data_IF_434958103757
#
_entry.id   IF_434958103757
#
_cell.length_a   1.000
_cell.length_b   1.000
_cell.length_c   1.000
_cell.angle_alpha   90.00
_cell.angle_beta   90.00
_cell.angle_gamma   90.00
#
_symmetry.space_group_name_H-M   'P 1'
#
loop_
_entity.id
_entity.type
_entity.pdbx_description
1 polymer ?
#
# COMPACT_ATOMS: atom_id res chain seq x y z
N UNK A 1 10.00 -27.39 11.89
CA UNK A 1 10.05 -25.67 11.78
C UNK A 1 10.82 -25.57 10.32
N UNK A 2 10.01 -24.98 9.64
CA UNK A 2 10.83 -24.29 8.18
C UNK A 2 11.63 -22.87 8.20
N UNK A 3 12.75 -22.91 8.61
CA UNK A 3 13.82 -22.03 8.61
C UNK A 3 13.70 -20.95 7.28
N UNK A 4 12.28 -20.83 6.84
CA UNK A 4 12.08 -19.65 5.80
C UNK A 4 12.24 -18.03 6.44
N UNK A 5 13.82 -18.30 6.35
CA UNK A 5 14.25 -16.54 6.03
C UNK A 5 13.44 -16.02 5.35
N UNK A 6 12.38 -15.29 6.22
CA UNK A 6 11.05 -14.09 5.83
C UNK A 6 11.66 -13.67 4.44
N UNK A 7 10.97 -13.95 3.26
CA UNK A 7 11.30 -13.21 1.73
C UNK A 7 11.85 -11.66 2.24
N UNK A 8 11.45 -10.94 2.81
CA UNK A 8 12.18 -9.70 3.08
C UNK A 8 13.95 -10.05 3.37
N UNK A 9 13.82 -10.59 4.37
CA UNK A 9 15.67 -10.64 5.13
C UNK A 9 16.28 -11.15 3.74
N UNK A 10 15.76 -12.01 3.29
CA UNK A 10 16.26 -12.85 1.94
C UNK A 10 17.04 -11.83 0.68
N UNK A 11 15.78 -10.93 0.61
CA UNK A 11 16.08 -9.65 -0.63
C UNK A 11 16.92 -8.38 0.14
N UNK A 12 17.07 -8.21 1.45
CA UNK A 12 18.04 -7.46 1.88
C UNK A 12 19.60 -8.13 2.00
N UNK A 13 19.31 -9.37 2.15
CA UNK A 13 20.57 -9.88 2.12
C UNK A 13 21.36 -10.10 0.98
N UNK A 14 20.46 -10.43 -0.03
CA UNK A 14 20.77 -10.37 -1.98
C UNK A 14 21.40 -8.97 -2.33
N UNK A 15 20.64 -7.99 -1.85
CA UNK A 15 21.00 -6.69 -2.21
C UNK A 15 22.38 -6.36 -1.81
N UNK A 16 22.72 -6.43 -0.30
CA UNK A 16 23.87 -6.58 0.32
C UNK A 16 24.68 -6.89 -0.45
N UNK A 17 24.58 -8.54 -0.73
CA UNK A 17 25.82 -9.12 -1.74
C UNK A 17 25.77 -8.70 -2.57
N UNK A 18 25.04 -8.06 -3.75
CA UNK A 18 24.80 -7.65 -4.64
C UNK A 18 25.85 -6.36 -4.72
N UNK A 19 25.91 -5.31 -3.87
CA UNK A 19 26.14 -4.01 -3.70
C UNK A 19 27.83 -4.99 -3.56
N UNK A 20 28.50 -5.19 -2.52
CA UNK A 20 29.47 -5.66 -2.59
C UNK A 20 30.04 -6.01 -3.65
N UNK A 21 29.60 -7.41 -4.57
CA UNK A 21 30.17 -7.38 -5.49
C UNK A 21 30.07 -6.42 -6.72
N UNK A 22 29.21 -5.65 -6.83
CA UNK A 22 29.61 -4.59 -7.78
C UNK A 22 30.21 -3.31 -7.36
N UNK A 23 30.77 -3.19 -6.02
CA UNK A 23 31.90 -1.92 -5.91
C UNK A 23 30.54 -0.62 -5.33
N UNK A 24 29.78 -1.08 -5.16
CA UNK A 24 28.71 0.17 -4.63
C UNK A 24 28.94 0.40 -3.26
N UNK A 25 29.43 1.85 -3.07
CA UNK A 25 29.56 2.23 -1.69
C UNK A 25 29.07 3.37 -1.21
N UNK A 26 27.92 4.07 -1.98
CA UNK A 26 27.20 5.10 -1.70
C UNK A 26 25.79 4.57 -0.55
N UNK A 27 26.00 3.51 -0.69
CA UNK A 27 24.30 2.74 0.37
C UNK A 27 23.36 2.63 -0.27
N UNK A 28 22.41 1.83 -0.19
CA UNK A 28 20.87 2.23 -0.27
C UNK A 28 20.00 1.82 0.74
N UNK A 29 18.69 2.27 0.16
CA UNK A 29 17.54 2.18 1.04
C UNK A 29 16.53 1.13 0.17
N UNK A 30 16.16 -0.15 0.73
CA UNK A 30 15.51 -1.06 -0.04
C UNK A 30 14.18 -1.20 -0.32
N UNK A 31 13.15 -1.13 0.98
CA UNK A 31 11.83 -0.24 1.06
C UNK A 31 11.83 1.26 1.59
N UNK A 32 11.45 1.62 0.56
CA UNK A 32 11.61 3.52 0.64
C UNK A 32 9.80 3.93 1.68
N UNK A 33 9.59 2.84 2.55
CA UNK A 33 8.21 3.03 3.07
C UNK A 33 8.25 1.83 4.53
N UNK A 34 7.89 1.95 5.73
CA UNK A 34 7.65 0.79 6.88
C UNK A 34 7.69 -0.33 5.95
N UNK A 35 8.29 -1.19 6.86
CA UNK A 35 8.12 -3.09 6.44
C UNK A 35 7.01 -3.30 6.17
N UNK A 36 5.52 -3.20 7.30
CA UNK A 36 4.27 -3.06 7.56
C UNK A 36 3.91 -2.83 5.82
N UNK A 37 3.92 -2.30 5.29
CA UNK A 37 3.68 -1.92 3.73
C UNK A 37 3.25 -3.00 2.88
N UNK A 38 4.33 -4.53 3.03
CA UNK A 38 4.75 -5.52 2.56
C UNK A 38 3.20 -6.29 3.08
N UNK A 39 2.64 -6.08 4.10
CA UNK A 39 1.30 -6.40 4.94
C UNK A 39 0.08 -6.76 3.66
N UNK A 40 -0.77 -7.67 3.86
CA UNK A 40 -1.78 -7.78 3.11
C UNK A 40 -3.31 -6.78 3.20
N UNK A 41 -3.04 -5.45 4.09
CA UNK A 41 -3.42 -4.75 4.21
C UNK A 41 -3.11 -3.53 3.06
N UNK A 42 -2.04 -3.85 2.38
CA UNK A 42 -1.68 -2.90 1.22
C UNK A 42 -2.04 -3.15 -0.14
N UNK A 43 -3.60 -2.78 -0.43
CA UNK A 43 -3.96 -2.74 -1.55
C UNK A 43 -3.10 -2.40 -2.82
N UNK A 44 -2.27 -1.12 -2.95
CA UNK A 44 -1.35 -1.01 -3.95
C UNK A 44 0.22 -0.86 -3.55
N UNK A 45 0.74 -1.27 -4.38
CA UNK A 45 2.46 -0.65 -4.62
C UNK A 45 2.63 0.06 -4.75
N UNK A 46 3.62 1.31 -4.76
CA UNK A 46 4.44 2.09 -5.91
C UNK A 46 6.06 2.00 -6.08
N UNK A 47 6.53 1.44 -7.04
CA UNK A 47 8.02 1.35 -7.21
C UNK A 47 8.51 2.45 -7.64
N UNK A 48 9.32 3.01 -6.92
CA UNK A 48 10.07 4.40 -7.78
C UNK A 48 11.43 4.18 -7.86
N UNK A 49 11.94 4.40 -9.39
CA UNK A 49 13.40 4.48 -8.92
C UNK A 49 14.20 5.66 -8.72
N UNK A 50 14.75 5.75 -7.23
CA UNK A 50 15.18 6.87 -6.93
C UNK A 50 16.73 7.11 -7.61
N UNK A 51 17.20 7.86 -8.12
CA UNK A 51 18.31 8.58 -8.84
C UNK A 51 19.25 8.77 -8.30
N UNK A 52 20.62 8.35 -8.13
CA UNK A 52 21.70 7.79 -7.21
C UNK A 52 21.45 9.22 -6.53
N UNK A 53 22.41 9.11 -5.32
CA UNK A 53 22.99 10.59 -4.19
C UNK A 53 24.64 10.51 -4.95
N UNK A 54 24.82 11.00 -4.34
CA UNK A 54 26.83 11.86 -4.00
C UNK A 54 27.21 11.34 -2.76
N UNK A 55 26.85 11.23 -2.07
CA UNK A 55 26.97 11.26 -0.46
C UNK A 55 26.35 9.54 0.16
N UNK A 56 27.41 8.70 1.32
CA UNK A 56 27.58 7.96 1.32
C UNK A 56 26.51 7.62 2.67
N UNK A 57 25.12 7.06 1.79
CA UNK A 57 24.19 6.70 3.53
C UNK A 57 24.05 5.42 4.13
N UNK A 58 24.31 5.02 5.37
CA UNK A 58 24.27 3.95 5.66
C UNK A 58 23.28 2.64 4.85
N UNK A 59 23.12 1.54 4.95
CA UNK A 59 22.26 0.83 3.93
C UNK A 59 21.03 0.90 5.04
N UNK A 60 20.01 0.60 4.53
CA UNK A 60 18.34 0.58 5.15
C UNK A 60 17.67 -0.24 4.30
N UNK A 61 17.11 -1.27 5.57
CA UNK A 61 16.22 -2.28 4.67
C UNK A 61 14.76 -2.08 4.67
N UNK A 62 14.18 -0.37 5.35
CA UNK A 62 12.97 0.12 5.41
C UNK A 62 12.88 1.37 6.35
N UNK A 63 12.43 2.85 6.10
CA UNK A 63 12.25 3.82 6.72
C UNK A 63 10.66 3.78 7.12
N UNK A 64 11.14 3.45 8.81
CA UNK A 64 9.53 3.38 9.30
C UNK A 64 9.04 4.71 9.45
N UNK A 65 9.88 5.72 10.19
CA UNK A 65 9.54 6.47 10.27
C UNK A 65 8.35 7.59 8.87
N UNK A 66 8.79 6.81 7.44
CA UNK A 66 7.83 7.74 6.05
C UNK A 66 9.37 7.69 5.24
N UNK A 67 8.33 7.68 3.87
CA UNK A 67 9.48 8.04 2.89
C UNK A 67 10.09 9.53 2.89
N UNK A 68 11.12 9.73 2.01
CA UNK A 68 11.51 11.25 1.95
C UNK A 68 10.83 11.67 1.84
N UNK A 69 9.96 11.87 0.56
CA UNK A 69 8.96 12.99 0.04
C UNK A 69 8.34 13.61 0.86
N UNK A 70 8.30 12.72 2.27
CA UNK A 70 7.13 13.00 3.73
C UNK A 70 8.28 13.80 4.57
N UNK A 71 9.22 12.57 4.94
CA UNK A 71 10.30 12.85 6.43
C UNK A 71 11.86 13.63 5.69
N UNK A 72 11.53 14.16 4.87
CA UNK A 72 13.06 15.08 4.21
C UNK A 72 12.64 16.46 3.55
N UNK A 73 13.55 17.92 3.92
CA UNK A 73 13.08 18.93 3.31
C UNK A 73 14.14 19.01 2.23
N UNK A 74 13.56 19.10 1.18
CA UNK A 74 14.78 19.28 -0.29
C UNK A 74 14.67 20.48 -1.00
N UNK A 75 15.88 21.32 -1.20
CA UNK A 75 15.88 22.28 -1.58
C UNK A 75 15.81 22.55 -3.23
N UNK A 76 15.45 23.86 -3.61
CA UNK A 76 15.33 23.94 -5.14
C UNK A 76 13.87 23.20 -5.49
N UNK A 77 14.36 22.91 -6.66
CA UNK A 77 13.21 22.43 -7.90
C UNK A 77 12.73 20.82 -7.26
N UNK A 78 13.34 20.29 -5.80
CA UNK A 78 13.48 19.21 -4.83
C UNK A 78 12.05 19.30 -4.13
N UNK A 79 11.84 20.47 -3.86
CA UNK A 79 10.35 20.68 -3.05
C UNK A 79 9.40 20.86 -4.27
N UNK A 80 9.07 21.44 -5.52
CA UNK A 80 8.17 21.06 -6.43
C UNK A 80 8.07 19.39 -6.52
N UNK A 81 8.69 18.41 -7.14
CA UNK A 81 8.52 17.29 -7.09
C UNK A 81 8.14 16.15 -5.98
N UNK A 82 8.53 16.73 -4.27
CA UNK A 82 8.25 16.49 -3.02
C UNK A 82 6.41 16.52 -3.38
N UNK A 83 6.04 18.02 -3.65
CA UNK A 83 4.71 18.35 -3.92
C UNK A 83 3.75 17.74 -4.60
N UNK A 84 4.00 17.11 -6.03
CA UNK A 84 3.53 16.25 -6.68
C UNK A 84 3.72 15.12 -6.48
N UNK A 85 4.85 14.39 -5.37
CA UNK A 85 4.22 13.52 -5.50
C UNK A 85 3.71 13.27 -4.53
N UNK A 86 3.19 14.18 -3.33
CA UNK A 86 2.29 13.89 -2.31
C UNK A 86 1.09 14.53 -2.99
N UNK A 87 0.99 14.77 -3.70
CA UNK A 87 -0.72 15.26 -4.92
C UNK A 87 -0.93 14.06 -5.44
N UNK A 88 -0.05 13.48 -6.15
CA UNK A 88 -0.32 11.98 -6.83
C UNK A 88 -0.97 10.71 -5.64
N UNK A 89 -0.22 10.70 -4.69
CA UNK A 89 -0.88 10.07 -3.29
C UNK A 89 -2.12 10.22 -2.50
N UNK A 90 -2.23 11.39 -2.64
CA UNK A 90 -3.77 12.25 -2.25
C UNK A 90 -4.53 11.91 -3.24
N UNK A 91 -4.36 11.90 -4.18
CA UNK A 91 -5.05 11.72 -5.46
C UNK A 91 -5.20 9.82 -5.61
N UNK A 92 -4.67 9.10 -5.48
CA UNK A 92 -5.01 7.82 -6.02
C UNK A 92 -5.78 6.74 -4.52
N UNK A 93 -5.36 7.72 -3.06
CA UNK A 93 -5.73 7.45 -2.04
C UNK A 93 -7.93 8.00 -2.26
N UNK A 94 -7.92 8.86 -2.99
CA UNK A 94 -9.61 9.73 -3.29
C UNK A 94 -10.05 8.57 -4.03
N UNK A 95 -8.85 8.47 -5.22
CA UNK A 95 -9.86 7.00 -5.81
C UNK A 95 -10.22 5.87 -5.30
N UNK A 96 -9.26 5.60 -4.31
CA UNK A 96 -9.24 4.37 -3.77
C UNK A 96 -10.82 4.31 -3.30
N UNK A 97 -10.99 4.77 -2.30
CA UNK A 97 -11.89 5.56 -1.53
C UNK A 97 -12.93 5.66 -2.51
N UNK A 98 -13.35 6.06 -3.33
CA UNK A 98 -14.64 6.19 -4.18
C UNK A 98 -14.96 5.05 -5.42
N UNK A 99 -13.54 4.46 -5.74
CA UNK A 99 -14.32 2.74 -5.87
C UNK A 99 -14.16 1.53 -5.42
N UNK A 100 -14.36 1.74 -3.71
CA UNK A 100 -14.40 0.63 -3.41
C UNK A 100 -16.12 0.72 -3.14
N UNK A 101 -16.77 -0.88 -3.84
CA UNK A 101 -18.41 -0.46 -3.84
C UNK A 101 -18.69 -0.07 -2.45
N UNK A 102 -19.76 0.54 -2.06
CA UNK A 102 -20.60 0.73 -1.19
C UNK A 102 -21.22 -0.74 -0.18
N UNK A 103 -20.39 -1.11 0.97
CA UNK A 103 -21.22 -2.11 0.85
C UNK A 103 -22.42 -2.39 0.99
N UNK A 104 -23.34 -3.44 0.65
CA UNK A 104 -24.59 -3.11 0.07
C UNK A 104 -24.84 -2.70 1.58
N UNK A 105 -25.17 -1.66 2.22
CA UNK A 105 -25.83 -0.94 3.33
C UNK A 105 -26.97 -2.31 3.99
N UNK A 106 -26.83 -2.89 4.85
CA UNK A 106 -27.29 -4.10 5.65
C UNK A 106 -28.92 -3.21 5.62
N UNK A 107 -29.70 -3.28 4.71
CA UNK A 107 -30.96 -2.72 5.25
C UNK A 107 -31.41 -3.49 6.67
N UNK A 108 -31.83 -2.56 7.70
CA UNK A 108 -32.02 -3.41 8.78
C UNK A 108 -32.61 -4.15 8.43
N UNK A 109 -32.96 -5.59 8.88
CA UNK A 109 -33.60 -6.48 8.82
C UNK A 109 -35.22 -5.97 9.68
N UNK A 110 -36.07 -5.54 8.74
CA UNK A 110 -37.37 -4.88 9.39
C UNK A 110 -37.41 -3.71 8.08
N UNK A 111 -36.82 -2.95 7.44
CA UNK A 111 -37.17 -1.84 6.58
C UNK A 111 -38.24 -2.04 5.63
N UNK A 112 -39.91 -1.39 6.03
CA UNK A 112 -40.72 -2.01 5.47
C UNK A 112 -40.79 -1.47 4.03
N UNK A 113 -40.89 -2.57 3.21
CA UNK A 113 -40.84 -1.82 2.01
C UNK A 113 -42.11 -0.73 1.25
N UNK A 114 -41.41 0.19 1.02
CA UNK A 114 -42.74 1.05 0.40
C UNK A 114 -43.34 0.63 -0.49
N UNK A 115 -44.63 0.23 -0.29
CA UNK A 115 -45.63 -0.27 -1.71
C UNK A 115 -46.09 -1.87 -1.47
N UNK A 116 -45.76 -2.62 -0.52
CA UNK A 116 -45.87 -3.43 -0.53
C UNK A 116 -47.51 -3.52 0.16
N UNK A 117 -49.01 -4.04 -0.10
CA UNK A 117 -49.79 -4.27 0.18
C UNK A 117 -50.23 -4.86 1.47
N UNK A 118 -51.15 -4.74 2.84
CA UNK A 118 -50.95 -5.87 3.71
C UNK A 118 -50.88 -7.63 3.36
N UNK A 119 -50.25 -8.46 4.11
CA UNK A 119 -50.18 -9.83 3.71
C UNK A 119 -49.29 -10.19 2.75
N UNK A 120 -48.08 -9.76 1.92
CA UNK A 120 -47.57 -10.29 1.19
C UNK A 120 -46.43 -10.43 1.76
N UNK A 121 -45.62 -11.29 1.98
CA UNK A 121 -44.05 -11.81 2.22
C UNK A 121 -43.12 -11.85 1.36
N UNK A 122 -41.96 -10.66 1.42
CA UNK A 122 -41.15 -10.59 0.24
C UNK A 122 -39.78 -12.16 0.04
N UNK A 123 -39.92 -12.68 0.39
CA UNK A 123 -38.78 -13.82 0.57
C UNK A 123 -38.94 -14.77 -0.67
N UNK A 124 -38.17 -14.73 -1.21
CA UNK A 124 -38.16 -16.14 -2.16
C UNK A 124 -37.50 -17.48 -2.09
N UNK A 125 -39.17 -18.17 -2.23
CA UNK A 125 -39.56 -19.79 -1.86
C UNK A 125 -38.26 -19.89 -2.18
N UNK A 126 -37.37 -20.85 -1.35
CA UNK A 126 -36.34 -21.88 -2.13
C UNK A 126 -37.05 -23.04 -2.41
N UNK A 127 -36.52 -23.86 -3.83
CA UNK A 127 -37.06 -24.78 -4.31
C UNK A 127 -36.26 -25.92 -3.53
N UNK A 128 -36.62 -26.97 -3.73
CA UNK A 128 -36.15 -28.49 -3.09
C UNK A 128 -35.34 -28.80 -4.08
N UNK A 129 -34.14 -29.34 -3.63
CA UNK A 129 -33.27 -29.98 -4.95
C UNK A 129 -33.88 -31.62 -4.86
N UNK A 130 -34.87 -32.21 -6.16
CA UNK A 130 -34.59 -33.26 -6.25
C UNK A 130 -33.02 -34.16 -6.51
#
# INVERSE_FOLDING_TARGET
MNDAAVPFDDAVSRIAAECARLGYDLGWRFLYSPKATLGPSTDIAFFGINPGGKVFEPPVASVEQGNAYRTECWPGNGASLQREVKKLFQLLAGALVASRPRSPVERPAGAPCRGAAPGRSCWPRRVPKS
#
